data_IF_295849763709
#
_entry.id   IF_295849763709
#
_cell.length_a   1.000
_cell.length_b   1.000
_cell.length_c   1.000
_cell.angle_alpha   90.00
_cell.angle_beta   90.00
_cell.angle_gamma   90.00
#
_symmetry.space_group_name_H-M   'P 1'
#
loop_
_entity.id
_entity.type
_entity.pdbx_description
1 polymer ?
#
# COMPACT_ATOMS: atom_id res chain seq x y z
N UNK A 1 35.36 -0.24 39.81
CA UNK A 1 35.39 -0.49 38.08
C UNK A 1 34.54 -1.00 37.47
N UNK A 2 33.52 -2.65 38.44
CA UNK A 2 32.60 -3.22 37.69
C UNK A 2 30.94 -2.47 37.62
N UNK A 3 30.94 -1.88 38.21
CA UNK A 3 29.65 -0.83 38.45
C UNK A 3 29.50 0.53 36.87
N UNK A 4 30.64 0.88 36.38
CA UNK A 4 31.29 1.23 35.38
C UNK A 4 30.79 0.85 34.49
N UNK A 5 31.60 -0.26 34.51
CA UNK A 5 31.17 -1.19 33.32
C UNK A 5 29.61 -2.02 33.03
N UNK A 6 29.00 -2.27 33.83
CA UNK A 6 27.35 -2.05 34.07
C UNK A 6 26.97 -1.05 33.43
N UNK A 7 27.03 0.15 34.11
CA UNK A 7 26.41 1.92 33.29
C UNK A 7 26.36 1.63 32.05
N UNK A 8 27.60 1.40 31.40
CA UNK A 8 28.13 1.85 30.25
C UNK A 8 27.70 0.45 28.77
N UNK A 9 27.72 -1.09 29.99
CA UNK A 9 27.14 -1.78 28.52
C UNK A 9 25.25 -1.49 28.70
N UNK A 10 24.69 -1.37 30.20
CA UNK A 10 23.44 -0.44 29.85
C UNK A 10 23.07 0.87 28.87
N UNK A 11 23.94 1.34 29.16
CA UNK A 11 23.83 2.49 28.24
C UNK A 11 23.95 2.20 27.02
N UNK A 12 24.88 1.20 26.54
CA UNK A 12 25.29 1.04 25.09
C UNK A 12 24.42 0.33 24.60
N UNK A 13 23.40 -0.56 25.57
CA UNK A 13 22.06 -1.39 25.06
C UNK A 13 21.36 -0.62 24.75
N UNK A 14 21.23 0.67 25.74
CA UNK A 14 19.69 1.53 25.58
C UNK A 14 20.32 2.33 23.93
N UNK A 15 21.10 2.61 23.58
CA UNK A 15 21.76 3.54 22.30
C UNK A 15 21.82 2.69 20.82
N UNK A 16 21.60 1.13 21.39
CA UNK A 16 20.98 0.64 20.46
C UNK A 16 20.14 0.18 19.15
N UNK A 17 18.65 0.85 20.23
CA UNK A 17 17.65 0.66 19.97
C UNK A 17 16.91 1.48 18.57
N UNK A 18 17.79 2.81 18.37
CA UNK A 18 17.62 3.84 17.10
C UNK A 18 17.99 3.30 15.71
N UNK A 19 18.44 2.14 15.26
CA UNK A 19 18.44 1.03 14.54
C UNK A 19 16.89 1.61 13.47
N UNK A 20 16.96 2.34 12.27
CA UNK A 20 16.08 2.27 11.46
C UNK A 20 15.05 1.08 11.53
N UNK A 21 13.71 0.71 12.03
CA UNK A 21 13.02 0.02 12.99
C UNK A 21 12.19 -0.26 11.15
N UNK A 22 12.58 -1.26 10.58
CA UNK A 22 12.11 -1.10 9.02
C UNK A 22 10.20 -1.62 9.29
N UNK A 23 9.50 -1.34 8.74
CA UNK A 23 8.53 -1.76 8.70
C UNK A 23 8.29 -2.73 7.67
N UNK A 24 8.08 -4.32 8.06
CA UNK A 24 8.15 -5.38 7.23
C UNK A 24 6.52 -4.96 6.46
N UNK A 25 5.53 -4.07 6.64
CA UNK A 25 3.84 -4.28 6.32
C UNK A 25 4.50 -2.92 5.10
N UNK A 26 4.90 -1.63 5.50
CA UNK A 26 5.39 -0.67 4.40
C UNK A 26 6.11 -0.98 3.50
N UNK A 27 7.16 -1.98 3.92
CA UNK A 27 7.94 -2.38 2.71
C UNK A 27 6.77 -3.56 1.82
N UNK A 28 6.23 -4.25 2.01
CA UNK A 28 5.67 -4.99 1.23
C UNK A 28 4.57 -4.08 0.46
N UNK A 29 3.86 -2.99 1.18
CA UNK A 29 2.85 -2.31 0.54
C UNK A 29 3.85 -1.33 -0.54
N UNK A 30 4.67 -0.72 -0.28
CA UNK A 30 5.65 -0.54 -1.13
C UNK A 30 5.85 -0.94 -2.39
N UNK A 31 6.73 -2.54 -2.24
CA UNK A 31 7.05 -3.53 -2.82
C UNK A 31 5.88 -3.68 -4.08
N UNK A 32 4.54 -3.60 -3.39
CA UNK A 32 3.23 -4.12 -4.49
C UNK A 32 2.94 -3.06 -5.02
N UNK A 33 3.19 -1.59 -4.91
CA UNK A 33 3.25 -0.58 -5.39
C UNK A 33 4.14 -0.60 -6.69
N UNK A 34 5.57 -0.84 -6.14
CA UNK A 34 7.14 -1.14 -7.57
C UNK A 34 6.61 -2.20 -8.56
N UNK A 35 5.92 -3.23 -7.87
CA UNK A 35 5.26 -4.14 -8.64
C UNK A 35 4.33 -3.94 -9.76
N UNK A 36 3.12 -3.02 -9.31
CA UNK A 36 2.00 -2.50 -9.79
C UNK A 36 2.79 -1.24 -11.08
N UNK A 37 3.59 -0.37 -10.85
CA UNK A 37 4.34 0.55 -11.76
C UNK A 37 4.93 -0.11 -12.62
N UNK A 38 6.21 -1.02 -12.47
CA UNK A 38 6.61 -1.94 -13.21
C UNK A 38 5.60 -2.23 -14.66
N UNK A 39 4.62 -2.87 -14.07
CA UNK A 39 3.49 -3.51 -15.21
C UNK A 39 2.29 -2.71 -15.96
N UNK A 40 2.45 -1.58 -15.23
CA UNK A 40 2.00 -0.27 -15.52
C UNK A 40 2.76 0.21 -16.95
N UNK A 41 4.40 0.60 -16.16
CA UNK A 41 5.48 1.18 -17.63
C UNK A 41 5.46 0.12 -18.10
N UNK A 42 5.29 -1.33 -18.33
CA UNK A 42 5.80 -2.66 -19.20
C UNK A 42 4.93 -2.21 -20.46
N UNK A 43 3.55 -2.06 -19.95
CA UNK A 43 2.30 -1.75 -20.43
C UNK A 43 2.28 -0.43 -21.63
N UNK A 44 3.01 0.49 -21.12
CA UNK A 44 3.43 1.83 -21.70
C UNK A 44 4.29 1.32 -22.96
N UNK A 45 5.20 0.61 -22.68
CA UNK A 45 6.39 0.27 -23.40
C UNK A 45 5.66 -0.57 -24.60
N UNK A 46 5.35 -1.49 -24.47
CA UNK A 46 4.36 -2.20 -25.56
C UNK A 46 3.71 -1.32 -26.03
N UNK A 47 2.55 -0.48 -25.68
CA UNK A 47 1.22 0.58 -26.57
C UNK A 47 2.80 1.94 -27.50
N UNK A 48 3.63 2.24 -27.03
CA UNK A 48 4.44 2.64 -27.97
C UNK A 48 5.25 1.88 -28.63
N UNK A 49 5.30 0.53 -28.49
CA UNK A 49 5.90 -0.04 -29.83
C UNK A 49 4.75 -0.38 -30.67
N UNK A 50 3.52 -0.60 -30.39
CA UNK A 50 2.49 -0.84 -31.23
C UNK A 50 2.23 0.17 -31.89
N UNK A 51 2.25 1.47 -31.58
CA UNK A 51 1.95 2.49 -31.97
C UNK A 51 0.54 2.63 -32.64
N UNK A 52 -0.28 2.10 -31.69
CA UNK A 52 -1.64 1.91 -32.87
C UNK A 52 -2.79 2.04 -31.34
N UNK A 53 -3.50 3.14 -31.63
CA UNK A 53 -4.57 3.42 -30.53
C UNK A 53 -5.51 2.67 -30.54
N UNK A 54 -5.90 1.41 -30.99
CA UNK A 54 -7.00 0.50 -30.75
C UNK A 54 -6.20 -0.92 -29.92
N UNK A 55 -5.21 -1.16 -30.37
CA UNK A 55 -4.04 -2.15 -29.62
C UNK A 55 -3.86 -1.52 -28.36
N UNK A 56 -3.75 -0.28 -28.47
CA UNK A 56 -3.04 0.59 -26.98
C UNK A 56 -4.41 0.27 -26.14
N UNK A 57 -5.78 0.58 -26.23
CA UNK A 57 -7.01 0.73 -25.75
C UNK A 57 -6.93 -1.31 -25.12
N UNK A 58 -6.70 -1.55 -26.42
CA UNK A 58 -6.58 -3.41 -25.62
C UNK A 58 -5.60 -3.53 -24.70
N UNK A 59 -4.73 -3.42 -24.78
CA UNK A 59 -3.49 -3.26 -23.68
C UNK A 59 -4.53 -2.90 -21.99
N UNK A 60 -4.97 -1.59 -22.62
CA UNK A 60 -4.91 -0.40 -21.08
C UNK A 60 -6.52 -1.53 -20.82
N UNK A 61 -7.48 -2.09 -21.32
CA UNK A 61 -8.30 -2.77 -20.91
C UNK A 61 -8.04 -4.40 -20.00
N UNK A 62 -6.88 -4.61 -20.54
CA UNK A 62 -6.14 -5.38 -19.74
C UNK A 62 -5.44 -4.88 -18.24
N UNK A 63 -4.70 -3.89 -18.26
CA UNK A 63 -4.44 -3.29 -17.42
C UNK A 63 -6.18 -2.77 -16.08
N UNK A 64 -6.88 -2.27 -16.88
CA UNK A 64 -7.84 -2.04 -15.81
C UNK A 64 -8.59 -2.78 -14.61
N UNK A 65 -7.88 -4.17 -14.63
CA UNK A 65 -8.15 -5.25 -13.50
C UNK A 65 -7.53 -5.09 -13.15
N UNK A 66 -5.82 -5.12 -13.62
CA UNK A 66 -4.82 -5.30 -12.58
C UNK A 66 -4.18 -4.05 -11.76
N UNK A 67 -4.34 -2.56 -12.11
CA UNK A 67 -4.41 -1.91 -11.27
C UNK A 67 -5.44 -1.96 -9.76
N UNK A 68 -6.61 -2.03 -10.08
CA UNK A 68 -7.47 -2.41 -8.79
C UNK A 68 -7.18 -3.27 -8.47
N UNK A 69 -6.64 -4.34 -9.05
CA UNK A 69 -6.69 -5.76 -7.88
C UNK A 69 -5.20 -5.51 -7.10
N UNK A 70 -4.11 -5.20 -7.77
CA UNK A 70 -3.23 -4.96 -6.72
C UNK A 70 -3.71 -3.41 -5.51
N UNK A 71 -4.08 -2.79 -6.10
CA UNK A 71 -4.78 -1.45 -5.09
C UNK A 71 -5.27 -2.00 -4.11
N UNK A 72 -6.51 -3.18 -4.30
CA UNK A 72 -6.98 -3.57 -3.28
C UNK A 72 -6.22 -4.37 -2.17
N UNK A 73 -5.37 -5.40 -2.74
CA UNK A 73 -4.29 -5.88 -2.34
C UNK A 73 -3.67 -4.96 -0.98
N UNK A 74 -3.18 -4.47 -1.43
CA UNK A 74 -2.40 -3.48 -0.84
C UNK A 74 -3.13 -2.07 0.50
N UNK A 75 -4.49 -2.17 0.28
CA UNK A 75 -5.54 -1.64 0.90
C UNK A 75 -5.73 -2.74 2.00
N UNK A 76 -5.57 -3.73 2.01
CA UNK A 76 -6.15 -4.53 2.62
C UNK A 76 -4.68 -4.98 3.67
N UNK A 77 -3.83 -4.71 3.64
CA UNK A 77 -2.61 -5.12 4.15
C UNK A 77 -2.64 -3.92 5.00
N UNK A 78 -2.88 -2.69 4.57
CA UNK A 78 -2.85 -1.54 5.29
C UNK A 78 -3.88 -1.45 6.59
N UNK A 79 -5.20 -1.91 6.16
CA UNK A 79 -6.25 -2.03 6.78
C UNK A 79 -5.76 -2.82 8.12
N UNK A 80 -5.25 -4.09 7.42
CA UNK A 80 -5.36 -5.35 8.71
C UNK A 80 -3.88 -5.00 9.60
N UNK A 81 -3.25 -3.91 9.14
CA UNK A 81 -1.87 -4.14 9.85
C UNK A 81 -2.44 -2.74 11.06
N UNK A 82 -3.44 -1.85 10.78
CA UNK A 82 -4.22 -1.10 11.31
C UNK A 82 -5.33 -1.40 11.98
N UNK A 83 -5.40 -2.68 12.28
CA UNK A 83 -6.87 -3.08 12.33
C UNK A 83 -7.39 -2.49 14.10
N UNK A 84 -6.01 -2.95 14.82
CA UNK A 84 -6.36 -3.31 15.98
C UNK A 84 -6.50 -1.77 16.78
N UNK A 85 -5.77 -0.63 16.11
CA UNK A 85 -6.09 1.02 16.10
C UNK A 85 -6.89 1.30 15.73
N UNK A 86 -7.90 0.49 15.17
CA UNK A 86 -9.45 1.18 14.38
C UNK A 86 -10.63 1.41 15.76
N UNK A 87 -10.80 2.45 15.89
CA UNK A 87 -11.85 2.72 17.17
C UNK A 87 -13.42 2.85 15.87
N UNK A 88 -14.28 2.90 16.65
CA UNK A 88 -15.37 2.88 16.04
C UNK A 88 -15.55 3.66 15.11
N UNK A 89 -15.02 5.11 15.97
CA UNK A 89 -15.33 6.18 14.97
C UNK A 89 -14.98 5.99 13.56
N UNK A 90 -13.16 5.67 13.65
CA UNK A 90 -12.94 5.44 11.97
C UNK A 90 -13.66 4.71 11.39
N UNK A 91 -14.55 3.40 11.76
CA UNK A 91 -14.92 2.46 10.44
C UNK A 91 -16.45 3.38 10.65
N UNK A 92 -16.98 3.74 11.73
CA UNK A 92 -18.01 5.17 11.10
C UNK A 92 -17.98 5.38 9.46
N UNK A 93 -16.75 6.03 9.31
CA UNK A 93 -16.01 6.94 8.67
C UNK A 93 -15.74 6.02 7.18
N UNK A 94 -15.25 5.25 7.43
CA UNK A 94 -14.73 4.14 6.11
C UNK A 94 -16.44 3.37 6.16
N UNK A 95 -17.42 3.43 6.81
CA UNK A 95 -18.50 2.90 6.15
C UNK A 95 -19.58 3.63 5.34
N UNK A 96 -19.14 5.29 5.75
CA UNK A 96 -19.85 6.02 5.20
C UNK A 96 -19.06 6.30 3.94
N UNK A 97 -17.95 6.23 3.19
CA UNK A 97 -17.50 6.15 2.10
C UNK A 97 -17.67 5.06 1.31
N UNK A 98 -18.15 3.84 1.78
CA UNK A 98 -18.79 2.77 1.39
C UNK A 98 -20.33 3.09 1.24
N UNK A 99 -21.00 3.80 1.72
CA UNK A 99 -22.39 4.36 1.40
C UNK A 99 -21.92 5.50 0.23
N UNK A 100 -21.61 6.26 0.49
CA UNK A 100 -21.32 7.14 -0.64
C UNK A 100 -21.20 6.81 -1.93
N UNK A 101 -20.42 5.66 -2.14
CA UNK A 101 -20.43 5.07 -3.85
C UNK A 101 -21.84 4.18 -3.48
N UNK A 102 -21.96 3.49 -2.79
CA UNK A 102 -23.47 2.90 -2.71
C UNK A 102 -24.61 3.84 -3.24
N UNK A 103 -24.79 5.34 -2.92
CA UNK A 103 -25.30 6.15 -3.32
C UNK A 103 -25.28 7.12 -5.00
N UNK A 104 -23.87 6.64 -5.03
CA UNK A 104 -23.45 7.13 -6.33
C UNK A 104 -23.81 5.86 -7.72
N UNK A 105 -23.78 4.65 -6.67
CA UNK A 105 -24.46 3.68 -7.96
C UNK A 105 -26.47 3.22 -8.32
N UNK A 106 -27.01 3.91 -6.77
CA UNK A 106 -28.34 3.41 -6.73
C UNK A 106 -29.02 4.48 -6.65
N UNK A 107 -28.83 5.61 -6.84
CA UNK A 107 -29.61 7.06 -6.08
C UNK A 107 -29.18 8.04 -7.62
N UNK A 108 -28.00 8.15 -7.73
CA UNK A 108 -27.70 9.38 -8.38
C UNK A 108 -27.84 8.73 -10.35
N UNK A 109 -29.46 9.10 -10.72
CA UNK A 109 -29.53 8.53 -12.06
C UNK A 109 -29.33 10.11 -13.55
#
# INVERSE_FOLDING_TARGET
>A
MNCLISAYVVLALLYKEDAMKIDATVWTMAGLRFLSAAIELSAAIVMLSFNDVKKALAVNTLLAVVGPTIFFVVMMIGLVAVANELSLFKLVWIGAGVVCILIGIYVVK
#
